data_IF_437944064698
#
_entry.id   IF_437944064698
#
_cell.length_a   1.000
_cell.length_b   1.000
_cell.length_c   1.000
_cell.angle_alpha   90.00
_cell.angle_beta   90.00
_cell.angle_gamma   90.00
#
_symmetry.space_group_name_H-M   'P 1'
#
loop_
_entity.id
_entity.type
_entity.pdbx_description
1 polymer ?
#
# COMPACT_ATOMS: atom_id res chain seq x y z
N UNK A 1 61.36 -18.93 -20.30
CA UNK A 1 61.29 -18.42 -19.68
C UNK A 1 59.87 -17.73 -20.75
N UNK A 2 58.47 -18.25 -20.71
CA UNK A 2 57.73 -17.29 -21.38
C UNK A 2 57.12 -16.56 -21.37
N UNK A 3 57.42 -14.90 -20.88
CA UNK A 3 56.08 -13.93 -20.21
C UNK A 3 55.25 -14.01 -21.04
N UNK A 4 53.75 -14.11 -20.47
CA UNK A 4 52.17 -13.82 -21.10
C UNK A 4 52.16 -12.61 -20.65
N UNK A 5 51.52 -12.02 -21.76
CA UNK A 5 50.97 -10.62 -21.66
C UNK A 5 49.70 -10.76 -21.58
N UNK A 6 48.98 -10.27 -20.24
CA UNK A 6 47.14 -10.16 -20.30
C UNK A 6 46.88 -8.98 -20.72
N UNK A 7 46.36 -8.87 -21.71
CA UNK A 7 45.95 -7.62 -22.50
C UNK A 7 44.40 -7.47 -21.84
N UNK A 8 43.96 -6.57 -21.19
CA UNK A 8 42.66 -5.70 -20.81
C UNK A 8 42.00 -5.46 -21.71
N UNK A 9 40.95 -5.73 -22.11
CA UNK A 9 40.10 -4.71 -23.20
C UNK A 9 39.69 -3.59 -22.33
N UNK A 10 39.44 -2.40 -23.28
CA UNK A 10 39.27 -1.22 -22.44
C UNK A 10 37.79 -0.84 -22.63
N UNK A 11 36.49 -1.38 -21.75
CA UNK A 11 35.56 -0.60 -22.29
C UNK A 11 35.06 0.60 -22.50
N UNK A 12 34.72 1.35 -23.51
CA UNK A 12 34.49 2.43 -23.88
C UNK A 12 33.18 2.56 -23.10
N UNK A 13 32.67 3.59 -22.58
CA UNK A 13 31.35 4.17 -21.93
C UNK A 13 31.00 4.67 -23.45
N UNK A 14 29.82 4.36 -24.29
CA UNK A 14 29.04 5.19 -25.07
C UNK A 14 28.35 6.55 -24.00
N UNK A 15 28.56 7.28 -24.04
CA UNK A 15 28.01 8.39 -23.43
C UNK A 15 26.80 8.84 -24.39
N UNK A 16 25.65 8.45 -24.01
CA UNK A 16 24.65 8.49 -25.11
C UNK A 16 23.58 10.03 -25.19
N UNK A 17 24.15 10.80 -26.05
CA UNK A 17 23.60 12.38 -25.45
C UNK A 17 22.05 12.21 -25.33
N UNK A 18 21.81 13.12 -24.30
CA UNK A 18 20.30 13.60 -24.15
C UNK A 18 20.06 15.10 -25.53
N UNK A 19 19.05 14.23 -26.42
CA UNK A 19 18.42 15.84 -26.63
C UNK A 19 17.68 16.29 -26.23
N UNK A 20 17.86 17.80 -26.19
CA UNK A 20 17.15 18.92 -25.64
C UNK A 20 16.21 19.13 -26.62
N UNK A 21 15.19 19.13 -26.46
CA UNK A 21 13.97 19.28 -26.69
C UNK A 21 12.92 20.14 -25.77
N UNK A 22 13.22 21.40 -26.35
CA UNK A 22 12.30 22.43 -25.75
C UNK A 22 10.69 22.12 -25.34
N UNK A 23 9.94 22.75 -24.86
CA UNK A 23 8.44 23.07 -24.79
C UNK A 23 8.13 21.87 -23.73
N UNK A 24 7.29 23.11 -22.55
CA UNK A 24 6.16 22.39 -22.10
C UNK A 24 5.99 22.39 -20.05
N UNK A 25 5.71 24.11 -19.67
CA UNK A 25 5.66 24.11 -18.63
C UNK A 25 4.67 22.89 -17.87
N UNK A 26 4.91 22.18 -16.88
CA UNK A 26 4.03 21.75 -16.04
C UNK A 26 5.07 21.18 -15.08
N UNK A 27 5.13 21.92 -13.80
CA UNK A 27 6.06 21.37 -12.87
C UNK A 27 5.12 20.60 -11.86
N UNK A 28 5.00 19.18 -11.83
CA UNK A 28 4.54 18.27 -11.15
C UNK A 28 6.38 17.12 -10.87
N UNK A 29 6.76 17.89 -9.62
CA UNK A 29 8.02 16.85 -9.36
C UNK A 29 7.28 15.46 -9.36
N UNK A 30 7.58 14.62 -10.48
CA UNK A 30 7.76 13.06 -9.97
C UNK A 30 8.21 12.85 -8.71
N UNK A 31 7.80 12.88 -7.69
CA UNK A 31 8.21 11.58 -6.64
C UNK A 31 8.34 10.51 -7.09
N UNK A 32 9.20 9.62 -6.41
CA UNK A 32 9.49 8.65 -6.57
C UNK A 32 8.34 7.97 -5.73
N UNK A 33 7.74 7.32 -6.59
CA UNK A 33 5.96 6.41 -6.13
C UNK A 33 7.33 4.94 -5.08
N UNK A 34 6.13 4.76 -4.16
CA UNK A 34 6.82 4.12 -2.85
C UNK A 34 5.53 2.84 -2.83
N UNK A 35 5.57 1.90 -3.52
CA UNK A 35 4.74 0.47 -3.43
C UNK A 35 4.61 -0.44 -2.52
N UNK A 36 4.38 -0.86 -1.56
CA UNK A 36 3.97 -2.13 -1.05
C UNK A 36 2.92 -2.67 -1.14
N UNK A 37 2.77 -4.77 -1.73
CA UNK A 37 2.47 -5.30 -2.26
C UNK A 37 2.65 -6.25 -1.33
N UNK A 38 1.32 -6.52 -0.57
CA UNK A 38 0.39 -7.44 0.37
C UNK A 38 0.85 -8.87 -0.63
N UNK A 39 1.08 -9.05 -2.17
CA UNK A 39 1.14 -10.75 -2.15
C UNK A 39 1.42 -11.65 -1.89
N UNK A 40 3.25 -11.28 -1.07
CA UNK A 40 4.19 -12.31 -0.46
C UNK A 40 4.09 -12.31 0.83
N UNK A 41 2.45 -11.62 1.70
CA UNK A 41 2.44 -11.88 3.23
C UNK A 41 1.64 -13.26 3.20
N UNK A 42 2.10 -14.30 4.08
CA UNK A 42 1.90 -16.07 4.34
C UNK A 42 1.49 -15.97 5.66
N UNK A 43 1.77 -14.86 7.06
CA UNK A 43 1.46 -15.08 8.49
C UNK A 43 0.17 -14.85 8.34
N UNK A 44 -0.86 -15.59 8.48
CA UNK A 44 -2.43 -15.44 7.98
C UNK A 44 -2.74 -15.48 9.83
N UNK A 45 -3.34 -14.51 9.79
CA UNK A 45 -4.07 -14.19 11.04
C UNK A 45 -3.61 -12.90 12.46
N UNK A 46 -2.09 -13.29 11.65
CA UNK A 46 -0.93 -12.44 12.73
C UNK A 46 -0.87 -10.39 12.27
N UNK A 47 -1.25 -10.43 13.40
CA UNK A 47 -1.07 -8.90 14.11
C UNK A 47 -0.46 -7.61 13.23
N UNK A 48 -0.36 -6.79 13.12
CA UNK A 48 0.74 -6.05 12.99
C UNK A 48 1.16 -4.76 13.64
N UNK A 49 1.04 -5.37 14.68
CA UNK A 49 1.51 -4.57 16.48
C UNK A 49 2.59 -4.67 15.96
N UNK A 50 3.40 -6.17 16.21
CA UNK A 50 4.63 -6.45 16.49
C UNK A 50 5.13 -7.89 15.84
N UNK A 51 6.40 -7.94 16.00
CA UNK A 51 7.16 -8.95 14.92
C UNK A 51 7.01 -9.18 13.32
N UNK A 52 7.01 -10.36 13.33
CA UNK A 52 7.32 -11.00 11.91
C UNK A 52 5.88 -10.68 10.99
N UNK A 53 4.70 -10.40 11.48
CA UNK A 53 4.28 -9.51 10.25
C UNK A 53 4.43 -8.35 9.79
N UNK A 54 4.96 -7.46 11.00
CA UNK A 54 5.63 -6.20 10.98
C UNK A 54 6.64 -6.24 9.87
N UNK A 55 7.50 -6.60 10.13
CA UNK A 55 8.52 -7.47 8.97
C UNK A 55 8.25 -7.53 8.09
N UNK A 56 7.55 -8.47 7.64
CA UNK A 56 6.46 -8.84 6.19
C UNK A 56 6.59 -7.94 5.57
N UNK A 57 5.32 -6.77 6.10
CA UNK A 57 4.62 -6.05 5.45
C UNK A 57 5.78 -4.35 5.15
N UNK A 58 6.73 -4.50 5.92
CA UNK A 58 7.91 -3.93 5.42
C UNK A 58 8.64 -4.03 4.35
N UNK A 59 8.86 -5.09 4.70
CA UNK A 59 9.72 -6.33 3.48
C UNK A 59 8.93 -6.28 2.36
N UNK A 60 7.84 -5.70 2.06
CA UNK A 60 6.90 -6.09 0.64
C UNK A 60 6.79 -4.74 -0.18
N UNK A 61 7.89 -3.93 0.09
CA UNK A 61 8.22 -2.87 -0.73
C UNK A 61 8.76 -3.24 -2.12
N UNK A 62 8.44 -3.14 -3.14
CA UNK A 62 8.52 -3.47 -4.36
C UNK A 62 9.60 -1.89 -5.16
N UNK A 63 9.48 -1.21 -4.89
CA UNK A 63 10.37 0.08 -5.96
C UNK A 63 12.10 0.40 -5.00
N UNK A 64 12.25 -0.99 -4.33
CA UNK A 64 13.85 -0.54 -3.80
C UNK A 64 13.46 -0.18 -2.04
N UNK A 65 14.29 1.46 -1.95
CA UNK A 65 13.90 1.45 -0.20
C UNK A 65 12.86 1.46 0.12
N UNK A 66 12.52 1.61 0.92
CA UNK A 66 10.94 1.59 1.75
C UNK A 66 11.09 3.06 2.44
N UNK A 67 9.98 3.84 1.94
CA UNK A 67 9.77 5.09 2.88
C UNK A 67 9.17 4.98 4.16
N UNK A 68 8.46 3.83 4.24
CA UNK A 68 8.15 3.62 5.91
C UNK A 68 9.47 3.26 6.48
N UNK A 69 9.19 4.05 7.39
CA UNK A 69 10.83 3.92 8.65
C UNK A 69 9.94 3.21 10.12
N UNK A 70 8.68 3.16 10.31
CA UNK A 70 8.04 2.38 11.45
C UNK A 70 6.79 2.81 11.13
N UNK A 71 5.93 1.48 12.05
CA UNK A 71 4.59 1.56 12.32
C UNK A 71 4.80 1.87 14.30
N UNK A 72 3.78 3.04 14.34
CA UNK A 72 3.32 3.58 16.02
C UNK A 72 1.89 3.03 16.35
N UNK A 73 1.15 2.41 15.70
CA UNK A 73 0.29 2.23 15.75
C UNK A 73 -0.61 0.99 15.01
N UNK A 74 -0.58 -0.18 15.12
CA UNK A 74 -1.17 -1.30 14.41
C UNK A 74 -2.58 -1.89 14.91
N UNK A 75 -3.75 -1.49 15.19
CA UNK A 75 -4.88 -1.79 16.05
C UNK A 75 -5.97 -2.52 14.73
N UNK A 76 -6.17 -3.72 15.10
CA UNK A 76 -7.01 -4.67 14.12
C UNK A 76 -6.86 -4.64 12.80
N UNK A 77 -5.59 -4.62 12.61
CA UNK A 77 -4.84 -4.58 11.23
C UNK A 77 -4.50 -6.16 11.47
N UNK A 78 -4.23 -6.97 10.63
CA UNK A 78 -3.75 -8.15 10.37
C UNK A 78 -3.88 -8.79 8.56
N UNK A 79 -2.27 -9.55 9.27
CA UNK A 79 -2.01 -10.82 7.70
C UNK A 79 -3.24 -11.66 7.31
N UNK A 80 -3.78 -11.45 6.47
CA UNK A 80 -4.74 -11.76 5.94
C UNK A 80 -4.91 -13.09 4.45
N UNK A 81 -3.62 -13.01 4.46
CA UNK A 81 -3.19 -14.16 3.52
C UNK A 81 -3.77 -15.24 3.12
N UNK A 82 -4.69 -16.15 4.01
CA UNK A 82 -5.30 -17.16 3.91
C UNK A 82 -6.92 -16.79 2.90
N UNK A 83 -7.18 -15.43 3.14
CA UNK A 83 -8.53 -14.65 2.65
C UNK A 83 -8.31 -14.80 1.16
N UNK A 84 -6.67 -14.26 0.99
CA UNK A 84 -6.89 -13.86 -0.37
C UNK A 84 -7.45 -14.22 -1.48
N UNK A 85 -6.79 -15.64 -1.82
CA UNK A 85 -7.53 -16.33 -2.71
C UNK A 85 -8.55 -16.54 -2.83
N UNK A 86 -9.70 -16.37 -1.68
CA UNK A 86 -11.19 -16.41 -1.98
C UNK A 86 -11.62 -15.25 -2.49
N UNK A 87 -10.81 -14.11 -2.97
CA UNK A 87 -11.35 -12.85 -3.40
C UNK A 87 -10.06 -12.64 -4.57
N UNK A 88 -9.98 -13.91 -5.28
CA UNK A 88 -8.67 -13.69 -6.76
C UNK A 88 -7.66 -13.00 -6.37
N UNK A 89 -6.74 -12.86 -5.22
CA UNK A 89 -5.91 -12.74 -5.24
C UNK A 89 -5.30 -14.11 -5.10
N UNK A 90 -4.23 -14.16 -5.68
CA UNK A 90 -3.30 -15.52 -5.45
C UNK A 90 -2.15 -16.12 -4.23
N UNK A 91 -2.28 -14.27 -3.53
CA UNK A 91 -1.09 -14.81 -2.27
C UNK A 91 -1.87 -13.70 -1.53
N UNK A 92 -1.16 -13.13 -0.51
CA UNK A 92 -1.58 -12.20 0.69
C UNK A 92 -2.16 -10.79 0.47
N UNK A 93 -3.23 -10.76 1.48
CA UNK A 93 -3.55 -9.36 1.81
C UNK A 93 -3.68 -8.99 3.30
N UNK A 94 -3.92 -7.40 3.09
CA UNK A 94 -3.96 -7.28 4.81
C UNK A 94 -5.52 -6.57 5.11
N UNK A 95 -5.70 -7.31 6.34
CA UNK A 95 -6.91 -7.43 6.77
C UNK A 95 -7.34 -5.77 7.59
N UNK A 96 -8.19 -4.98 7.57
CA UNK A 96 -8.28 -4.26 8.31
C UNK A 96 -9.76 -4.63 9.19
N UNK A 97 -9.92 -4.06 10.31
CA UNK A 97 -10.48 -4.59 11.14
C UNK A 97 -11.22 -5.30 11.26
N UNK A 98 -12.07 -5.78 12.54
CA UNK A 98 -12.73 -6.87 13.02
C UNK A 98 -14.47 -6.85 13.49
N UNK A 99 -15.12 -7.74 13.69
CA UNK A 99 -16.85 -7.68 14.21
C UNK A 99 -17.13 -6.67 15.04
N UNK A 100 -16.40 -6.35 15.87
CA UNK A 100 -16.29 -5.62 16.90
C UNK A 100 -15.51 -4.70 17.07
N UNK A 101 -14.31 -4.19 16.50
CA UNK A 101 -13.33 -2.46 16.22
C UNK A 101 -12.88 -2.74 14.67
N UNK A 102 -12.74 -1.17 14.57
CA UNK A 102 -12.83 -0.70 13.39
C UNK A 102 -10.86 -1.04 13.31
N UNK A 103 -9.86 -1.45 12.11
CA UNK A 103 -8.91 -1.23 11.90
C UNK A 103 -8.00 0.48 11.50
N UNK A 104 -6.89 0.29 12.36
CA UNK A 104 -5.75 1.34 12.30
C UNK A 104 -4.45 1.32 12.06
N UNK A 105 -4.08 2.17 11.48
CA UNK A 105 -2.71 1.80 10.90
C UNK A 105 -2.15 2.84 11.13
N UNK A 106 -0.83 3.05 11.67
CA UNK A 106 -0.03 4.83 11.62
C UNK A 106 1.07 4.24 10.84
N UNK A 107 1.60 4.84 10.16
CA UNK A 107 2.95 4.80 9.46
C UNK A 107 3.83 5.74 9.73
N UNK A 108 5.31 5.83 9.95
CA UNK A 108 5.96 6.99 10.01
C UNK A 108 6.73 6.50 8.55
N UNK A 109 7.15 7.80 7.94
CA UNK A 109 7.72 7.70 6.47
C UNK A 109 9.02 8.74 6.80
N UNK A 110 9.67 8.46 6.11
CA UNK A 110 11.10 8.89 5.84
C UNK A 110 11.24 10.69 5.07
N UNK A 111 10.10 10.41 4.42
CA UNK A 111 9.68 11.43 3.62
C UNK A 111 8.00 12.26 3.57
N UNK A 112 8.09 13.47 3.53
CA UNK A 112 6.19 13.55 3.05
C UNK A 112 5.82 13.00 2.60
N UNK A 113 4.76 12.50 2.52
CA UNK A 113 3.70 11.87 1.24
C UNK A 113 2.47 13.64 0.69
N UNK A 114 2.56 13.09 -0.44
CA UNK A 114 1.84 14.57 -0.98
C UNK A 114 0.16 13.65 -1.93
N UNK A 115 0.53 12.32 -2.04
CA UNK A 115 -0.86 11.68 -2.32
C UNK A 115 -0.41 9.70 -1.91
N UNK A 116 -1.49 9.51 -1.83
CA UNK A 116 -1.73 7.88 -1.35
C UNK A 116 -2.75 7.25 -2.07
N UNK A 117 -2.14 5.78 -2.67
CA UNK A 117 -3.47 5.23 -3.38
C UNK A 117 -3.24 3.53 -2.67
N UNK A 118 -4.37 3.68 -2.42
CA UNK A 118 -4.60 2.13 -1.31
C UNK A 118 -5.71 0.93 -2.93
N UNK A 119 -5.04 -0.05 -3.03
CA UNK A 119 -6.27 -1.07 -3.68
C UNK A 119 -6.45 -1.73 -2.73
N UNK A 120 -7.96 -1.77 -2.68
CA UNK A 120 -8.52 -2.47 -1.84
C UNK A 120 -9.79 -2.80 -2.36
N UNK A 121 -10.77 -3.48 -1.31
CA UNK A 121 -12.30 -3.82 -1.32
C UNK A 121 -13.07 -3.81 -0.09
N UNK A 122 -14.19 -3.91 0.03
CA UNK A 122 -14.92 -3.74 0.91
C UNK A 122 -14.91 -5.52 1.76
N UNK A 123 -15.13 -5.46 2.81
CA UNK A 123 -15.19 -7.01 3.54
C UNK A 123 -16.51 -7.73 3.39
N UNK A 124 -17.77 -7.12 2.96
CA UNK A 124 -18.85 -7.57 3.00
C UNK A 124 -19.28 -8.19 1.59
N UNK A 125 -19.56 -9.21 1.57
CA UNK A 125 -20.25 -9.87 0.33
C UNK A 125 -21.43 -9.46 -0.33
N UNK A 126 -22.01 -9.90 -1.44
CA UNK A 126 -23.64 -9.36 -2.13
C UNK A 126 -24.68 -9.68 -1.06
N UNK A 127 -24.63 -10.66 0.39
CA UNK A 127 -25.52 -10.93 0.82
C UNK A 127 -26.16 -9.75 2.13
N UNK A 128 -25.36 -8.87 2.37
CA UNK A 128 -25.43 -7.99 3.72
C UNK A 128 -25.56 -6.90 2.89
N UNK A 129 -26.86 -5.98 2.59
CA UNK A 129 -27.24 -4.81 2.64
C UNK A 129 -26.36 -3.42 2.40
N UNK A 130 -25.87 -3.63 1.06
CA UNK A 130 -25.22 -2.82 0.41
C UNK A 130 -25.87 -2.17 0.22
N UNK A 131 -26.28 -0.60 -0.27
CA UNK A 131 -25.31 0.18 0.38
C UNK A 131 -25.79 0.98 1.65
N UNK A 132 -26.92 0.18 2.44
CA UNK A 132 -27.45 0.55 3.75
C UNK A 132 -25.95 0.32 4.90
N UNK A 133 -25.03 -0.29 4.89
CA UNK A 133 -24.06 -0.58 5.57
C UNK A 133 -22.94 -0.85 4.82
N UNK A 134 -22.54 0.50 4.44
CA UNK A 134 -21.21 0.64 4.26
C UNK A 134 -20.13 0.89 4.68
N UNK A 135 -18.65 0.70 4.53
CA UNK A 135 -17.56 0.48 5.10
C UNK A 135 -16.83 1.31 4.43
N UNK A 136 -15.90 2.14 5.10
CA UNK A 136 -14.84 3.62 4.70
C UNK A 136 -13.30 2.90 4.84
N UNK A 137 -12.65 3.86 4.05
CA UNK A 137 -11.29 3.69 4.37
C UNK A 137 -10.92 4.96 4.24
N UNK A 138 -10.18 5.53 5.51
CA UNK A 138 -9.17 7.13 5.08
C UNK A 138 -8.27 7.23 5.62
N UNK A 139 -7.53 8.01 5.00
CA UNK A 139 -6.28 8.56 4.99
C UNK A 139 -6.03 9.49 5.44
N UNK A 140 -5.87 9.84 6.92
CA UNK A 140 -5.34 11.22 7.56
C UNK A 140 -6.62 11.98 7.86
N UNK A 141 -8.01 11.36 7.87
CA UNK A 141 -9.07 12.21 8.34
C UNK A 141 -10.23 11.87 6.49
N UNK A 142 -9.11 11.93 5.49
CA UNK A 142 -9.68 11.80 4.22
C UNK A 142 -10.81 10.61 4.40
N UNK A 143 -11.97 10.45 3.97
CA UNK A 143 -12.75 9.04 3.91
C UNK A 143 -13.65 8.45 2.89
N UNK A 144 -12.99 7.33 2.17
CA UNK A 144 -13.85 7.30 1.30
C UNK A 144 -14.60 5.87 0.88
N UNK A 145 -15.94 5.40 0.25
CA UNK A 145 -16.28 4.34 0.13
C UNK A 145 -15.39 3.81 -0.22
N UNK A 146 -15.83 2.45 0.60
CA UNK A 146 -14.46 1.14 -0.22
C UNK A 146 -15.60 0.81 -1.81
N UNK A 147 -14.68 0.03 -2.39
CA UNK A 147 -15.33 -0.46 -3.38
C UNK A 147 -15.69 -2.00 -3.29
N UNK A 148 -17.22 -2.27 -3.33
CA UNK A 148 -17.64 -3.58 -3.36
C UNK A 148 -16.98 -4.38 -4.09
N UNK A 149 -16.75 -5.59 -3.64
CA UNK A 149 -15.86 -6.83 -4.18
C UNK A 149 -16.74 -7.13 -5.32
N UNK A 150 -17.94 -7.34 -5.60
CA UNK A 150 -18.90 -8.40 -6.49
C UNK A 150 -18.96 -7.25 -7.52
N UNK A 151 -19.06 -6.28 -7.50
CA UNK A 151 -19.72 -5.16 -8.80
C UNK A 151 -18.69 -4.78 -8.89
N UNK A 152 -17.46 -4.19 -8.43
CA UNK A 152 -15.87 -3.53 -8.78
C UNK A 152 -14.94 -4.33 -8.84
N UNK A 153 -15.14 -5.41 -8.11
CA UNK A 153 -13.76 -6.14 -7.69
C UNK A 153 -12.90 -5.08 -6.61
N UNK A 154 -11.68 -5.22 -6.40
CA UNK A 154 -10.59 -4.13 -5.90
C UNK A 154 -10.65 -3.85 -6.32
N UNK A 155 -10.64 -2.20 -6.21
CA UNK A 155 -10.23 -0.78 -6.50
C UNK A 155 -8.98 0.24 -5.90
N UNK A 156 -8.73 1.29 -6.73
CA UNK A 156 -7.93 1.76 -6.48
C UNK A 156 -8.82 3.26 -5.53
N UNK A 157 -8.70 3.63 -4.30
CA UNK A 157 -8.83 4.67 -3.23
C UNK A 157 -7.34 5.36 -3.61
N UNK A 158 -7.67 6.60 -3.90
CA UNK A 158 -6.66 8.06 -4.31
C UNK A 158 -6.83 8.82 -3.24
N UNK A 159 -5.96 9.22 -2.27
CA UNK A 159 -5.91 10.35 -1.86
C UNK A 159 -5.03 11.47 -1.87
N UNK A 160 -5.09 12.54 -2.18
CA UNK A 160 -4.22 13.98 -2.46
C UNK A 160 -4.44 14.30 -1.02
N UNK A 161 -3.39 14.34 -0.64
CA UNK A 161 -3.25 15.00 1.07
C UNK A 161 -3.11 16.30 0.57
N UNK A 162 -4.14 17.21 1.71
CA UNK A 162 -3.94 18.49 2.26
C UNK A 162 -3.03 19.10 2.17
N UNK A 163 -2.10 18.81 2.72
CA UNK A 163 -0.63 19.19 2.75
C UNK A 163 0.28 18.02 3.34
N UNK A 164 1.13 17.87 2.59
CA UNK A 164 2.16 16.98 2.85
C UNK A 164 2.17 16.39 4.24
N UNK A 165 2.49 15.12 4.16
CA UNK A 165 2.61 14.42 5.43
C UNK A 165 3.81 13.40 5.64
N UNK A 166 4.41 13.27 6.64
CA UNK A 166 5.16 11.86 7.09
C UNK A 166 4.58 11.18 8.19
N UNK A 167 3.74 11.15 8.15
CA UNK A 167 2.60 10.55 9.20
C UNK A 167 1.27 10.15 8.59
N UNK A 168 1.27 8.73 8.10
CA UNK A 168 0.08 8.61 7.30
C UNK A 168 -1.23 7.48 8.83
N UNK A 169 -2.15 8.25 8.70
CA UNK A 169 -3.17 7.20 9.65
C UNK A 169 -4.29 7.13 8.46
N UNK A 170 -4.20 5.51 8.85
CA UNK A 170 -5.58 5.20 7.66
C UNK A 170 -6.00 3.82 8.62
N UNK A 171 -7.74 3.81 8.40
CA UNK A 171 -8.47 3.67 9.50
C UNK A 171 -9.50 3.56 8.47
N UNK A 172 -9.92 2.07 9.14
CA UNK A 172 -12.02 1.44 8.74
C UNK A 172 -13.12 2.89 9.53
N UNK A 173 -13.81 2.99 8.92
CA UNK A 173 -15.01 3.04 9.58
C UNK A 173 -16.46 2.35 8.92
N UNK A 174 -17.65 2.44 9.48
CA UNK A 174 -18.88 2.53 8.56
C UNK A 174 -19.80 3.15 9.29
N UNK A 175 -20.48 3.06 7.60
CA UNK A 175 -21.97 4.04 7.48
C UNK A 175 -23.26 4.12 8.96
N UNK A 176 -23.04 2.98 9.35
CA UNK A 176 -24.01 2.46 10.41
C UNK A 176 -23.34 2.32 12.14
N UNK A 177 -24.00 3.69 12.81
CA UNK A 177 -23.16 3.52 13.98
C UNK A 177 -23.54 1.93 14.78
N UNK A 178 -22.76 1.68 15.67
CA UNK A 178 -22.46 0.28 16.47
C UNK A 178 -21.98 -0.72 15.27
N UNK A 179 -21.68 -0.24 14.20
CA UNK A 179 -20.78 -1.30 13.35
C UNK A 179 -19.59 -1.16 13.01
N UNK A 180 -18.81 -1.61 12.63
CA UNK A 180 -17.68 -1.56 12.66
C UNK A 180 -16.25 -1.99 10.99
N UNK A 181 -15.81 -0.75 10.64
CA UNK A 181 -15.50 -0.88 8.89
C UNK A 181 -14.42 -1.75 8.87
N UNK A 182 -14.62 -2.74 7.86
CA UNK A 182 -13.60 -4.20 7.69
C UNK A 182 -13.10 -3.74 6.24
N UNK A 183 -11.98 -3.61 5.85
CA UNK A 183 -11.37 -4.05 4.27
C UNK A 183 -10.75 -4.95 3.91
N UNK A 184 -10.21 -5.36 2.81
CA UNK A 184 -9.06 -6.21 2.77
C UNK A 184 -8.34 -4.88 1.82
N UNK A 185 -6.95 -5.44 1.88
CA UNK A 185 -6.22 -4.26 1.31
C UNK A 185 -4.82 -5.03 0.86
N UNK A 186 -4.37 -4.68 -0.96
CA UNK A 186 -3.77 -5.71 -1.39
C UNK A 186 -2.25 -4.98 -1.54
N UNK A 187 -2.44 -3.39 -1.85
CA UNK A 187 -1.32 -2.78 -1.89
C UNK A 187 -1.48 -1.71 -1.51
N UNK A 188 -0.28 -0.87 -1.46
CA UNK A 188 -0.61 0.54 -0.91
C UNK A 188 0.78 1.57 -1.73
N UNK A 189 0.24 2.65 -2.39
CA UNK A 189 1.93 3.28 -2.88
C UNK A 189 1.45 4.67 -2.20
N UNK A 190 2.82 5.12 -2.27
CA UNK A 190 2.95 6.24 -1.47
C UNK A 190 3.92 7.36 -2.15
N UNK A 191 3.72 8.43 -2.67
CA UNK A 191 4.05 9.42 -3.31
C UNK A 191 4.03 10.43 -2.91
#
# INVERSE_FOLDING_TARGET
MKKSLFLIPLMAFLLCGCNEGAGGEGGGGTGTAHRYDFSTLTLKGTAFDTGSAYSAFLSSAVNGASIVTGVTEATNVYDGAAEGGAYGNTAGLVKFGKSKANGKLVLTLASNAKKVTINCFDFYTKTEAYPTNSNYLSVNGDSKLLPYAETAGKGDLVYNLASPSSTLTIETSNSVADKFGRCFVFSITIE
#
